data_IF_978367359005
#
_entry.id   IF_978367359005
#
_cell.length_a   1.000
_cell.length_b   1.000
_cell.length_c   1.000
_cell.angle_alpha   90.00
_cell.angle_beta   90.00
_cell.angle_gamma   90.00
#
_symmetry.space_group_name_H-M   'P 1'
#
loop_
_entity.id
_entity.type
_entity.pdbx_description
1 polymer ?
#
# COMPACT_ATOMS: atom_id res chain seq x y z
N UNK A 1 -21.31 0.93 -24.10
CA UNK A 1 -20.09 0.08 -23.68
C UNK A 1 -19.00 1.35 -23.88
N UNK A 2 -18.82 2.46 -23.14
CA UNK A 2 -17.91 2.98 -23.55
C UNK A 2 -17.30 3.11 -21.58
N UNK A 3 -17.82 2.09 -20.84
CA UNK A 3 -17.34 1.96 -18.84
C UNK A 3 -16.11 1.04 -19.43
N UNK A 4 -15.48 0.68 -20.87
CA UNK A 4 -14.78 -0.24 -20.71
C UNK A 4 -13.12 -0.16 -21.03
N UNK A 5 -12.76 1.36 -21.64
CA UNK A 5 -11.34 1.45 -21.96
C UNK A 5 -10.80 2.23 -20.83
N UNK A 6 -11.51 3.18 -20.65
CA UNK A 6 -11.11 4.39 -19.53
C UNK A 6 -10.87 3.63 -18.10
N UNK A 7 -11.36 2.60 -18.01
CA UNK A 7 -11.75 1.92 -16.42
C UNK A 7 -10.26 1.48 -16.58
N UNK A 8 -9.96 0.07 -17.60
CA UNK A 8 -8.63 -0.55 -17.57
C UNK A 8 -7.50 0.55 -17.72
N UNK A 9 -7.04 1.23 -18.54
CA UNK A 9 -6.22 2.09 -18.45
C UNK A 9 -6.54 3.09 -17.09
N UNK A 10 -7.53 3.41 -16.30
CA UNK A 10 -7.37 3.54 -14.90
C UNK A 10 -6.61 2.75 -13.60
N UNK A 11 -6.97 1.43 -13.51
CA UNK A 11 -6.81 0.06 -13.36
C UNK A 11 -5.14 -0.46 -13.59
N UNK A 12 -5.07 -0.15 -14.43
CA UNK A 12 -3.59 -0.55 -15.37
C UNK A 12 -2.48 0.29 -14.60
N UNK A 13 -3.00 1.96 -14.86
CA UNK A 13 -2.19 3.06 -13.92
C UNK A 13 -1.63 2.91 -12.24
N UNK A 14 -3.26 2.35 -12.22
CA UNK A 14 -3.35 2.41 -10.56
C UNK A 14 -2.57 1.03 -10.08
N UNK A 15 -2.04 -0.08 -10.69
CA UNK A 15 -1.49 -1.53 -10.23
C UNK A 15 0.27 -1.10 -11.41
N UNK A 16 0.58 -0.31 -11.82
CA UNK A 16 1.98 0.25 -12.24
C UNK A 16 2.29 0.82 -10.96
N UNK A 17 1.45 1.83 -10.28
CA UNK A 17 2.14 2.65 -8.95
C UNK A 17 2.37 1.51 -7.78
N UNK A 18 1.29 0.91 -7.57
CA UNK A 18 1.18 -0.34 -6.61
C UNK A 18 2.79 -1.11 -6.87
N UNK A 19 2.97 -1.84 -8.17
CA UNK A 19 4.27 -2.33 -8.40
C UNK A 19 5.15 -1.39 -8.54
N UNK A 20 5.60 0.29 -8.42
CA UNK A 20 6.69 1.01 -8.12
C UNK A 20 6.75 0.82 -6.68
N UNK A 21 5.93 1.05 -5.70
CA UNK A 21 5.65 0.91 -4.51
C UNK A 21 6.28 -0.19 -3.66
N UNK A 22 5.23 -1.32 -4.31
CA UNK A 22 6.16 -2.76 -3.93
C UNK A 22 7.79 -2.85 -4.24
N UNK A 23 8.39 -2.63 -5.28
CA UNK A 23 9.39 -2.67 -6.20
C UNK A 23 10.31 -2.00 -4.43
N UNK A 24 9.90 -0.24 -4.38
CA UNK A 24 10.38 -0.22 -3.52
C UNK A 24 10.14 -0.71 -1.69
N UNK A 25 9.54 -1.37 -1.62
CA UNK A 25 9.48 -2.25 0.19
C UNK A 25 10.52 -2.84 -0.68
N UNK A 26 10.16 -3.73 -1.41
CA UNK A 26 11.23 -5.17 -1.59
C UNK A 26 12.32 -4.83 -1.30
N UNK A 27 13.12 -3.63 -2.72
CA UNK A 27 14.51 -2.78 -1.76
C UNK A 27 15.00 -2.21 -0.75
N UNK A 28 13.66 -2.12 -0.28
CA UNK A 28 14.00 -1.90 1.58
C UNK A 28 14.03 -2.81 2.76
N UNK A 29 14.13 -3.98 2.08
CA UNK A 29 14.14 -5.32 2.60
C UNK A 29 12.20 -5.85 3.11
N UNK A 30 11.32 -5.40 2.46
CA UNK A 30 9.56 -5.81 3.17
C UNK A 30 9.73 -6.58 2.09
N UNK A 31 8.64 -7.27 1.68
CA UNK A 31 7.78 -8.54 0.88
C UNK A 31 7.70 -7.87 -0.47
N UNK A 32 7.62 -8.79 -1.29
CA UNK A 32 7.37 -8.43 -2.34
C UNK A 32 6.26 -8.25 -3.11
N UNK A 33 5.15 -8.49 -2.22
CA UNK A 33 3.45 -8.38 -2.29
C UNK A 33 2.87 -7.96 -1.70
N UNK A 34 3.60 -6.66 -0.74
CA UNK A 34 3.58 -5.72 0.41
C UNK A 34 3.84 -4.34 -0.10
N UNK A 35 2.37 -3.39 -0.02
CA UNK A 35 3.04 -1.91 -0.45
C UNK A 35 4.03 -1.66 1.02
N UNK A 36 4.95 -0.18 0.68
CA UNK A 36 5.80 0.17 1.76
C UNK A 36 4.10 0.94 2.87
N UNK A 37 3.19 1.83 2.45
CA UNK A 37 2.41 2.03 3.61
C UNK A 37 1.52 0.75 3.95
N UNK A 38 1.74 -0.37 3.64
CA UNK A 38 1.35 -1.00 4.20
C UNK A 38 2.13 -1.52 5.26
N UNK A 39 3.18 -2.30 5.03
CA UNK A 39 4.34 -2.15 6.11
C UNK A 39 4.76 -1.38 7.02
N UNK A 40 4.76 0.14 6.51
CA UNK A 40 4.33 1.11 7.76
C UNK A 40 3.98 1.05 8.70
N UNK A 41 2.66 0.81 8.45
CA UNK A 41 1.05 0.58 9.25
C UNK A 41 1.40 -0.74 10.13
N UNK A 42 1.79 -1.61 9.66
CA UNK A 42 1.88 -2.84 10.83
C UNK A 42 3.26 -2.77 11.62
N UNK A 43 4.36 -1.80 11.14
CA UNK A 43 5.19 -1.41 11.86
C UNK A 43 5.44 -0.26 13.04
N UNK A 44 4.35 0.88 12.56
CA UNK A 44 4.31 1.80 13.49
C UNK A 44 2.54 1.50 14.21
N UNK A 45 1.88 0.76 14.04
CA UNK A 45 0.45 0.93 14.74
C UNK A 45 0.62 -0.47 15.59
N UNK A 46 0.65 -1.89 14.48
CA UNK A 46 0.32 -2.78 15.03
C UNK A 46 1.69 -3.91 15.53
N UNK A 47 2.88 -3.03 16.24
CA UNK A 47 3.94 -3.76 16.67
C UNK A 47 3.48 -4.07 17.75
N UNK A 48 3.51 -4.82 18.50
CA UNK A 48 3.44 -5.59 20.44
C UNK A 48 4.84 -4.40 20.94
N UNK A 49 4.11 -3.25 21.91
CA UNK A 49 5.48 -2.54 22.23
C UNK A 49 5.64 -1.09 22.04
N UNK A 50 6.68 -0.60 22.08
CA UNK A 50 7.22 0.56 21.48
C UNK A 50 7.17 0.42 19.85
N UNK A 51 6.81 1.02 19.29
CA UNK A 51 7.44 1.30 17.95
C UNK A 51 8.66 2.01 17.17
N UNK A 52 9.45 1.49 16.51
CA UNK A 52 10.47 2.30 16.14
C UNK A 52 10.52 3.67 15.42
N UNK A 53 10.99 4.73 16.17
CA UNK A 53 10.51 6.54 15.52
C UNK A 53 10.24 6.35 14.41
N UNK A 54 11.29 5.73 13.36
CA UNK A 54 11.23 5.94 12.21
C UNK A 54 10.05 5.70 11.19
N UNK A 55 9.39 4.28 11.85
CA UNK A 55 7.84 3.72 11.18
C UNK A 55 6.97 4.96 11.66
N UNK A 56 6.98 5.71 12.93
CA UNK A 56 6.06 6.48 13.25
C UNK A 56 6.35 7.82 12.57
N UNK A 57 7.54 8.03 11.92
CA UNK A 57 7.62 9.53 11.27
C UNK A 57 7.18 8.97 9.98
N UNK A 58 8.05 7.64 9.12
CA UNK A 58 7.23 7.46 7.68
C UNK A 58 5.39 7.35 7.82
N UNK A 59 5.10 7.26 8.99
CA UNK A 59 3.60 6.77 8.78
C UNK A 59 2.88 8.25 8.90
N UNK A 60 3.26 9.13 10.16
CA UNK A 60 2.93 10.57 9.54
C UNK A 60 3.28 10.79 8.28
N UNK A 61 4.36 10.97 7.72
CA UNK A 61 4.95 11.33 6.28
C UNK A 61 4.31 10.98 5.31
N UNK A 62 3.90 9.85 5.20
CA UNK A 62 2.86 9.04 4.01
C UNK A 62 1.40 9.44 4.24
N UNK A 63 0.76 9.37 5.14
CA UNK A 63 -0.62 9.93 5.18
C UNK A 63 -0.79 11.50 5.03
N UNK A 64 0.49 12.27 4.91
CA UNK A 64 0.48 13.62 4.96
C UNK A 64 0.52 13.89 3.57
N UNK A 65 1.78 13.08 2.74
CA UNK A 65 1.85 13.20 1.24
C UNK A 65 0.71 13.02 0.40
N UNK A 66 -0.46 11.97 1.11
CA UNK A 66 -1.50 11.64 0.44
C UNK A 66 -2.78 12.27 0.75
N UNK A 67 -2.45 13.79 1.85
CA UNK A 67 -3.45 13.97 2.32
C UNK A 67 -4.43 13.24 2.92
N UNK A 68 -4.50 11.89 2.98
CA UNK A 68 -5.24 10.93 3.80
C UNK A 68 -5.00 10.59 5.16
N UNK A 69 -5.56 10.89 6.41
CA UNK A 69 -5.03 10.38 8.00
C UNK A 69 -4.86 8.82 7.95
N UNK A 70 -5.82 8.48 6.95
CA UNK A 70 -6.18 6.62 7.27
C UNK A 70 -5.51 5.85 5.64
N UNK A 71 -4.60 6.72 4.85
CA UNK A 71 -3.72 5.73 3.73
C UNK A 71 -3.38 5.11 3.85
N UNK A 72 -2.25 4.70 5.09
CA UNK A 72 -1.83 3.54 5.07
C UNK A 72 -2.48 2.45 6.30
N UNK A 73 -3.41 2.76 6.77
CA UNK A 73 -4.69 1.60 6.98
C UNK A 73 -5.43 1.35 6.22
N UNK A 74 -5.96 1.79 5.47
CA UNK A 74 -6.28 1.71 3.86
C UNK A 74 -5.57 0.79 3.29
N UNK A 75 -4.32 0.79 3.13
CA UNK A 75 -3.32 0.13 2.28
C UNK A 75 -2.96 -0.86 3.00
N UNK A 76 -2.96 -1.06 4.39
CA UNK A 76 -3.03 -2.38 5.66
C UNK A 76 -4.25 -3.33 5.33
N UNK A 77 -5.49 -2.60 5.08
CA UNK A 77 -6.38 -3.59 4.85
C UNK A 77 -6.68 -4.09 3.28
N UNK A 78 -6.54 -3.19 2.25
CA UNK A 78 -6.24 -3.77 0.79
C UNK A 78 -5.77 -5.12 1.00
N UNK A 79 -3.89 -5.12 1.16
CA UNK A 79 -3.08 -5.97 1.32
C UNK A 79 -3.81 -7.45 2.23
N UNK A 80 -4.59 -7.18 3.10
CA UNK A 80 -5.71 -8.42 3.99
C UNK A 80 -6.58 -9.03 3.11
N UNK A 81 -7.38 -7.58 2.18
CA UNK A 81 -8.06 -7.96 1.71
C UNK A 81 -7.90 -8.42 0.32
N UNK A 82 -6.32 -8.53 0.15
CA UNK A 82 -5.82 -9.12 -1.90
C UNK A 82 -6.67 -8.18 -2.72
N UNK A 83 -6.99 -6.69 -2.55
CA UNK A 83 -7.18 -6.54 -3.28
C UNK A 83 -6.36 -5.98 -5.04
N UNK A 84 -5.24 -6.65 -4.84
CA UNK A 84 -4.16 -6.02 -6.14
C UNK A 84 -4.31 -7.52 -7.02
N UNK A 85 -4.79 -8.28 -6.21
CA UNK A 85 -4.57 -9.42 -6.41
C UNK A 85 -5.74 -9.29 -8.03
N UNK A 86 -5.45 -10.21 -9.03
CA UNK A 86 -6.60 -10.04 -10.05
C UNK A 86 -7.61 -10.96 -9.63
N UNK A 87 -9.01 -10.74 -9.96
CA UNK A 87 -9.96 -11.03 -9.62
C UNK A 87 -9.96 -12.65 -10.02
N UNK A 88 -9.41 -13.57 -10.93
CA UNK A 88 -9.10 -14.91 -11.55
C UNK A 88 -8.38 -15.93 -10.74
N UNK A 89 -7.54 -14.89 -9.15
CA UNK A 89 -7.21 -15.68 -8.61
C UNK A 89 -7.74 -15.86 -7.14
N UNK A 90 -8.79 -14.67 -6.80
CA UNK A 90 -9.20 -14.26 -6.20
C UNK A 90 -10.68 -15.63 -5.18
#
# INVERSE_FOLDING_TARGET
>A
MAKTVKQKLKNWGYNVIIAIDQLFNALTGGGADETLSSRTYRRAILTQGKPKKRWRVLYRLINGLFFDKNHCKTAYESELSRKQYPQDFA
#
